data_IF_276790396066
#
_entry.id   IF_276790396066
#
_cell.length_a   1.000
_cell.length_b   1.000
_cell.length_c   1.000
_cell.angle_alpha   90.00
_cell.angle_beta   90.00
_cell.angle_gamma   90.00
#
_symmetry.space_group_name_H-M   'P 1'
#
loop_
_entity.id
_entity.type
_entity.pdbx_description
1 polymer ?
#
# COMPACT_ATOMS: atom_id res chain seq x y z
N UNK A 1 15.44 5.30 -1.05
CA UNK A 1 14.84 6.21 -0.13
C UNK A 1 15.73 6.14 1.12
N UNK A 2 16.06 5.19 1.76
CA UNK A 2 17.26 5.19 2.47
C UNK A 2 18.69 5.49 2.37
N UNK A 3 19.54 5.41 1.20
CA UNK A 3 20.32 6.33 0.68
C UNK A 3 20.21 7.85 0.75
N UNK A 4 19.52 8.39 0.52
CA UNK A 4 18.57 9.54 -0.38
C UNK A 4 18.47 10.71 0.94
N UNK A 5 17.92 10.00 1.82
CA UNK A 5 17.44 10.32 3.02
C UNK A 5 17.71 9.54 4.47
N UNK A 6 19.21 10.31 4.58
CA UNK A 6 20.18 9.56 5.86
C UNK A 6 19.66 9.81 7.48
N UNK A 7 19.38 10.86 7.17
CA UNK A 7 18.39 11.10 8.45
C UNK A 7 17.15 10.65 8.85
N UNK A 8 16.54 10.07 7.94
CA UNK A 8 15.10 9.62 8.51
C UNK A 8 15.60 8.19 8.26
N UNK A 9 14.34 7.29 9.54
CA UNK A 9 14.63 5.97 9.65
C UNK A 9 13.07 5.30 8.89
N UNK A 10 13.47 4.38 8.09
CA UNK A 10 12.35 3.63 7.75
C UNK A 10 11.99 2.30 8.06
N UNK A 11 10.88 1.66 8.22
CA UNK A 11 10.38 0.68 8.33
C UNK A 11 9.51 0.19 7.48
N UNK A 12 10.16 -1.47 7.21
CA UNK A 12 9.03 -2.09 6.35
C UNK A 12 8.70 -3.16 6.78
N UNK A 13 6.77 -3.73 6.80
CA UNK A 13 6.05 -4.57 7.35
C UNK A 13 5.92 -5.44 6.59
N UNK A 14 6.07 -6.56 6.54
CA UNK A 14 5.52 -8.00 5.53
C UNK A 14 5.12 -9.06 6.57
N UNK A 15 3.99 -9.64 6.57
CA UNK A 15 3.69 -10.99 7.14
C UNK A 15 4.59 -12.06 6.58
N UNK A 16 5.01 -11.88 5.59
CA UNK A 16 5.59 -12.81 4.86
C UNK A 16 7.63 -12.94 5.26
N UNK A 17 7.66 -14.09 6.48
CA UNK A 17 8.99 -13.94 6.97
C UNK A 17 10.26 -14.39 6.10
N UNK A 18 9.91 -14.95 4.59
CA UNK A 18 11.51 -14.92 3.95
C UNK A 18 11.52 -13.68 3.23
N UNK A 19 10.90 -12.99 2.94
CA UNK A 19 10.20 -11.44 2.35
C UNK A 19 11.36 -10.56 3.49
N UNK A 20 11.12 -10.61 4.61
CA UNK A 20 11.40 -9.74 5.51
C UNK A 20 13.01 -10.25 5.86
N UNK A 21 13.89 -11.44 5.62
CA UNK A 21 15.46 -11.64 5.79
C UNK A 21 15.62 -11.39 4.44
N UNK A 22 15.09 -11.55 3.59
CA UNK A 22 15.72 -10.82 2.39
C UNK A 22 16.11 -9.56 1.92
N UNK A 23 14.81 -9.07 2.57
CA UNK A 23 14.77 -7.41 2.86
C UNK A 23 16.08 -6.91 3.83
N UNK A 24 16.08 -7.51 4.77
CA UNK A 24 17.46 -7.13 5.65
C UNK A 24 18.49 -7.46 4.86
N UNK A 25 19.25 -8.62 4.62
CA UNK A 25 20.17 -8.62 3.88
C UNK A 25 20.20 -7.54 2.38
N UNK A 26 19.46 -7.04 1.80
CA UNK A 26 19.53 -6.25 1.22
C UNK A 26 19.87 -5.27 1.57
N UNK A 27 18.98 -4.69 2.66
CA UNK A 27 19.73 -3.56 3.66
C UNK A 27 20.97 -3.24 3.95
N UNK A 28 21.62 -4.04 4.42
CA UNK A 28 23.21 -4.69 4.80
C UNK A 28 24.11 -4.69 3.95
N UNK A 29 23.58 -5.11 2.53
CA UNK A 29 24.57 -4.82 1.09
C UNK A 29 24.43 -3.76 0.58
N UNK A 30 23.02 -2.76 1.18
CA UNK A 30 23.37 -1.58 0.45
C UNK A 30 23.92 -0.23 1.92
N UNK A 31 24.36 -1.13 2.48
CA UNK A 31 24.67 -0.35 3.95
C UNK A 31 24.13 1.01 4.36
N UNK A 32 22.09 0.57 4.29
CA UNK A 32 21.29 1.38 4.95
C UNK A 32 20.87 0.54 6.04
N UNK A 33 21.79 -0.05 6.73
CA UNK A 33 21.25 -1.04 7.69
C UNK A 33 20.20 -0.63 9.10
N UNK A 34 21.60 0.90 8.88
CA UNK A 34 21.36 1.71 10.73
C UNK A 34 20.01 2.26 10.65
N UNK A 35 19.54 2.88 9.41
CA UNK A 35 18.41 3.56 9.27
C UNK A 35 17.17 3.11 8.93
N UNK A 36 17.33 1.39 8.54
CA UNK A 36 16.21 0.49 8.24
C UNK A 36 15.90 -0.53 9.19
N UNK A 37 14.39 -0.63 9.64
CA UNK A 37 14.19 -1.96 10.21
C UNK A 37 12.64 -2.62 9.27
N UNK A 38 13.15 -3.64 9.56
CA UNK A 38 12.20 -5.05 8.50
C UNK A 38 11.82 -6.18 9.72
N UNK A 39 10.39 -6.07 9.94
CA UNK A 39 9.82 -6.66 11.14
C UNK A 39 9.02 -7.79 10.32
N UNK A 40 8.45 -8.45 10.59
CA UNK A 40 7.64 -9.32 10.12
C UNK A 40 6.67 -8.99 10.94
N UNK A 41 5.50 -8.64 10.46
CA UNK A 41 3.99 -8.20 10.66
C UNK A 41 2.88 -8.13 9.63
N UNK A 42 1.47 -8.44 10.12
CA UNK A 42 0.53 -7.84 8.80
C UNK A 42 0.50 -6.24 9.06
N UNK A 43 -0.38 -5.66 8.01
CA UNK A 43 -0.65 -4.49 8.09
C UNK A 43 -1.62 -3.61 8.89
N UNK A 44 -2.08 -5.12 10.26
CA UNK A 44 -3.18 -4.57 11.11
C UNK A 44 -2.23 -4.87 12.69
N UNK A 45 -0.99 -5.38 12.99
CA UNK A 45 -0.52 -6.10 14.05
C UNK A 45 0.80 -5.26 14.30
N UNK A 46 1.80 -4.05 13.78
CA UNK A 46 2.45 -3.33 14.10
C UNK A 46 2.38 -2.37 15.19
N UNK A 47 3.57 -2.28 15.84
CA UNK A 47 3.23 -1.56 16.98
C UNK A 47 3.76 -0.25 17.03
N UNK A 48 4.78 -0.21 15.91
CA UNK A 48 5.20 1.31 16.09
C UNK A 48 4.25 2.50 15.28
N UNK A 49 4.55 3.57 15.99
CA UNK A 49 3.71 4.44 15.75
C UNK A 49 4.55 5.69 15.49
N UNK A 50 3.87 6.97 14.98
CA UNK A 50 4.87 8.35 14.90
C UNK A 50 5.27 8.22 13.61
N UNK A 51 5.07 8.12 12.88
CA UNK A 51 5.29 7.90 11.42
C UNK A 51 4.83 9.38 10.24
N UNK A 52 5.69 9.74 9.68
CA UNK A 52 5.43 11.05 9.33
C UNK A 52 4.81 10.26 7.70
N UNK A 53 5.09 9.09 6.85
CA UNK A 53 4.88 8.88 5.95
C UNK A 53 4.73 7.56 6.27
N UNK A 54 3.50 6.85 5.75
CA UNK A 54 3.39 5.59 5.46
C UNK A 54 2.65 5.17 4.15
N UNK A 55 3.36 4.05 3.56
CA UNK A 55 3.58 3.74 2.44
C UNK A 55 2.51 2.12 2.13
N UNK A 56 1.87 2.30 0.83
CA UNK A 56 1.18 1.21 1.09
C UNK A 56 1.80 1.06 -0.96
N UNK A 57 2.87 0.04 -1.12
CA UNK A 57 3.46 0.15 -2.64
C UNK A 57 2.60 -1.64 -3.20
N UNK A 58 1.76 -0.80 -3.73
CA UNK A 58 1.21 -2.28 -4.80
C UNK A 58 0.54 -3.35 -3.99
N UNK A 59 -0.15 -3.08 -2.65
CA UNK A 59 -0.32 -4.66 -1.91
C UNK A 59 -1.56 -4.28 -1.68
N UNK A 60 -2.18 -3.13 -1.28
CA UNK A 60 -3.75 -2.35 -0.13
C UNK A 60 -4.48 -3.72 -1.45
N UNK A 61 -4.70 -3.44 -2.54
CA UNK A 61 -6.06 -4.38 -3.19
C UNK A 61 -6.11 -5.96 -2.92
N UNK A 62 -4.44 -6.29 -2.08
CA UNK A 62 -4.37 -7.87 -2.36
C UNK A 62 -4.84 -8.35 -1.00
N UNK A 63 -4.76 -7.34 -0.18
CA UNK A 63 -5.57 -7.08 1.31
C UNK A 63 -7.25 -7.65 1.74
N UNK A 64 -7.55 -8.65 2.58
CA UNK A 64 -9.02 -9.13 2.76
C UNK A 64 -9.53 -7.72 3.75
N UNK A 65 -8.36 -7.21 4.53
CA UNK A 65 -9.07 -5.79 5.16
C UNK A 65 -8.59 -4.84 4.36
N UNK A 66 -8.58 -4.46 3.73
CA UNK A 66 -7.41 -2.74 3.15
C UNK A 66 -8.18 -1.65 4.21
N UNK A 67 -9.81 -1.88 4.46
CA UNK A 67 -9.63 -0.62 4.85
C UNK A 67 -9.10 -0.97 6.32
N UNK A 68 -9.06 -1.75 7.46
CA UNK A 68 -8.83 -2.40 8.69
C UNK A 68 -7.02 -1.87 8.13
N UNK A 69 -6.46 -1.76 7.61
CA UNK A 69 -5.12 -1.90 7.49
C UNK A 69 -4.59 -0.30 7.23
N UNK A 70 -5.58 0.23 6.02
CA UNK A 70 -5.85 1.98 6.47
C UNK A 70 -5.58 2.70 7.73
N UNK A 71 -7.15 1.86 8.02
CA UNK A 71 -7.38 2.61 9.56
C UNK A 71 -6.18 2.46 10.72
N UNK A 72 -5.37 0.74 10.70
CA UNK A 72 -3.99 1.46 11.68
C UNK A 72 -2.99 1.78 11.34
N UNK A 73 -3.14 2.14 9.95
CA UNK A 73 -1.91 3.05 9.49
C UNK A 73 -2.58 4.92 9.81
N UNK A 74 -3.32 4.97 9.62
CA UNK A 74 -3.88 6.29 10.30
C UNK A 74 -3.38 6.26 12.13
N UNK A 75 -3.85 5.56 12.70
CA UNK A 75 -4.02 5.50 14.07
C UNK A 75 -1.72 5.60 13.72
N UNK A 76 -1.29 5.00 13.29
CA UNK A 76 0.16 4.93 13.58
C UNK A 76 0.33 6.23 12.97
N UNK A 77 -0.02 7.20 12.51
CA UNK A 77 0.70 8.63 11.94
C UNK A 77 0.46 9.54 13.29
N UNK A 78 1.60 10.17 12.86
CA UNK A 78 1.78 11.52 13.26
C UNK A 78 0.83 12.67 13.10
N UNK A 79 0.28 13.55 13.96
CA UNK A 79 -0.56 14.72 13.40
C UNK A 79 0.27 15.24 12.64
N UNK A 80 -0.70 15.57 11.26
CA UNK A 80 -0.05 16.28 9.91
C UNK A 80 0.93 14.91 8.95
N UNK A 81 0.74 13.98 9.71
CA UNK A 81 1.79 12.95 8.60
C UNK A 81 0.47 12.78 7.73
N UNK A 82 0.92 11.71 6.51
CA UNK A 82 0.02 11.35 5.18
C UNK A 82 0.42 9.61 5.17
N UNK A 83 -0.38 8.87 4.35
CA UNK A 83 -0.04 7.95 3.68
C UNK A 83 -0.04 8.34 2.10
N UNK A 84 0.89 7.75 1.82
CA UNK A 84 0.81 7.61 0.14
C UNK A 84 0.70 6.05 -0.39
N UNK A 85 -0.65 6.20 -1.04
CA UNK A 85 -0.73 5.00 -1.62
C UNK A 85 -0.43 4.80 -3.18
N UNK A 86 0.48 3.67 -3.47
CA UNK A 86 0.58 3.26 -4.61
C UNK A 86 -0.20 2.32 -4.88
N UNK A 87 -1.01 2.19 -6.33
CA UNK A 87 -1.80 0.55 -6.44
C UNK A 87 -1.81 1.12 -7.90
N UNK A 88 -2.23 -0.20 -8.74
CA UNK A 88 -2.75 -0.51 -10.43
C UNK A 88 -2.82 0.43 -10.87
N UNK A 89 -2.32 1.08 -12.49
CA UNK A 89 -2.97 2.05 -12.71
C UNK A 89 -4.40 1.89 -13.48
N UNK A 90 -5.48 2.19 -13.05
CA UNK A 90 -7.13 2.06 -12.87
C UNK A 90 -8.22 2.82 -13.25
N UNK A 91 -8.81 3.05 -14.47
CA UNK A 91 -9.48 4.33 -14.59
C UNK A 91 -10.86 3.27 -13.61
N UNK A 92 -11.94 4.44 -12.96
CA UNK A 92 -13.25 4.06 -12.50
C UNK A 92 -14.11 3.79 -13.30
N UNK A 93 -14.11 3.90 -14.34
CA UNK A 93 -14.86 3.31 -16.03
C UNK A 93 -14.16 1.89 -16.53
N UNK A 94 -15.32 1.42 -17.03
CA UNK A 94 -15.03 -0.03 -18.09
C UNK A 94 -14.15 0.68 -19.22
N UNK A 95 -14.72 1.26 -20.06
CA UNK A 95 -14.72 2.30 -21.18
C UNK A 95 -13.28 2.39 -21.25
N UNK A 96 -12.79 3.33 -19.86
CA UNK A 96 -10.89 3.22 -19.24
C UNK A 96 -9.99 2.77 -19.56
N UNK A 97 -10.60 1.51 -19.15
CA UNK A 97 -10.23 -0.26 -18.72
C UNK A 97 -9.69 -0.61 -20.03
N UNK A 98 -10.17 -0.36 -21.35
CA UNK A 98 -10.09 -1.13 -22.16
C UNK A 98 -8.79 -0.47 -23.66
N UNK A 99 -7.62 -0.92 -22.42
CA UNK A 99 -6.29 -1.18 -23.25
C UNK A 99 -5.03 -2.18 -22.75
N UNK A 100 -4.26 -2.24 -23.25
CA UNK A 100 -3.43 -3.74 -23.11
C UNK A 100 -2.83 -3.38 -21.70
N UNK A 101 -2.49 -2.65 -20.76
CA UNK A 101 -1.78 -2.58 -19.17
C UNK A 101 -3.63 -2.89 -18.79
N UNK A 102 -4.64 -2.73 -18.75
CA UNK A 102 -5.45 -2.88 -18.10
C UNK A 102 -5.88 -4.53 -18.59
N UNK A 103 -5.36 -4.88 -18.98
CA UNK A 103 -5.69 -6.54 -20.03
C UNK A 103 -5.08 -7.05 -19.00
N UNK A 104 -3.50 -6.58 -18.72
CA UNK A 104 -3.01 -7.67 -17.83
C UNK A 104 -3.35 -7.91 -16.37
N UNK A 105 -3.32 -6.52 -16.53
CA UNK A 105 -4.00 -6.33 -14.84
C UNK A 105 -5.16 -7.24 -14.26
N UNK A 106 -6.90 -6.97 -15.29
CA UNK A 106 -7.81 -7.70 -15.14
C UNK A 106 -7.17 -9.44 -14.87
N UNK A 107 -6.66 -10.01 -16.26
CA UNK A 107 -5.68 -10.93 -15.90
C UNK A 107 -5.24 -11.10 -14.24
N UNK A 108 -3.88 -10.94 -14.10
CA UNK A 108 -3.41 -10.60 -12.81
C UNK A 108 -4.37 -10.81 -11.68
N UNK A 109 -5.34 -9.97 -11.42
CA UNK A 109 -6.26 -9.92 -10.42
C UNK A 109 -7.23 -11.20 -10.31
N UNK A 110 -7.24 -12.12 -11.61
CA UNK A 110 -8.55 -12.36 -11.24
C UNK A 110 -7.50 -13.67 -11.01
N UNK A 111 -6.58 -14.13 -11.44
CA UNK A 111 -5.93 -14.99 -10.96
C UNK A 111 -5.07 -15.21 -9.53
N UNK A 112 -4.88 -14.01 -9.31
CA UNK A 112 -4.14 -13.76 -8.11
C UNK A 112 -4.41 -13.15 -6.80
N UNK A 113 -4.91 -11.74 -7.24
CA UNK A 113 -5.24 -10.61 -6.65
C UNK A 113 -6.03 -10.46 -5.41
N UNK A 114 -7.54 -10.75 -6.33
CA UNK A 114 -8.75 -11.56 -6.14
C UNK A 114 -8.79 -12.50 -4.99
N UNK A 115 -8.55 -13.76 -5.49
CA UNK A 115 -8.08 -14.71 -4.79
C UNK A 115 -7.50 -14.91 -3.69
N UNK A 116 -6.14 -14.00 -3.44
CA UNK A 116 -5.71 -13.90 -2.29
C UNK A 116 -6.50 -13.27 -1.15
N UNK A 117 -6.94 -12.02 -1.40
CA UNK A 117 -8.24 -11.17 -0.62
C UNK A 117 -9.18 -12.10 -0.09
N UNK A 118 -10.05 -12.76 -1.25
CA UNK A 118 -10.90 -13.90 -0.50
C UNK A 118 -10.74 -14.68 0.30
N UNK A 119 -9.42 -14.97 0.18
CA UNK A 119 -8.60 -16.37 0.82
C UNK A 119 -8.38 -15.54 2.66
N UNK A 120 -8.39 -14.26 2.81
CA UNK A 120 -8.16 -13.27 3.85
C UNK A 120 -9.74 -13.16 5.06
N UNK A 121 -9.07 -12.74 5.95
CA UNK A 121 -10.10 -12.32 7.24
C UNK A 121 -11.06 -10.84 6.08
N UNK A 122 -12.34 -11.00 6.30
CA UNK A 122 -13.35 -9.78 6.04
C UNK A 122 -12.92 -9.92 4.06
N UNK A 123 -12.23 -10.05 3.35
CA UNK A 123 -11.90 -10.82 2.26
C UNK A 123 -13.11 -9.19 1.01
N UNK A 124 -12.40 -7.96 1.04
CA UNK A 124 -13.32 -7.12 0.31
C UNK A 124 -12.79 -7.79 -1.24
N UNK A 125 -11.72 -8.18 -1.39
CA UNK A 125 -11.40 -8.34 -3.15
C UNK A 125 -11.19 -7.04 -3.87
N UNK A 126 -10.89 -6.33 -3.61
CA UNK A 126 -10.64 -5.22 -4.26
C UNK A 126 -9.89 -5.15 -5.82
N UNK A 127 -8.95 -6.03 -5.57
CA UNK A 127 -8.42 -6.20 -6.87
C UNK A 127 -7.27 -5.59 -7.48
N UNK A 128 -6.56 -5.67 -8.66
CA UNK A 128 -5.72 -4.82 -9.12
C UNK A 128 -6.76 -3.50 -10.15
N UNK A 129 -8.11 -3.72 -10.41
CA UNK A 129 -8.45 -3.07 -11.00
C UNK A 129 -9.52 -1.91 -10.24
N UNK A 130 -9.37 -1.70 -9.22
CA UNK A 130 -10.36 -1.03 -8.05
C UNK A 130 -10.63 0.66 -8.75
N UNK A 131 -9.59 1.12 -9.33
CA UNK A 131 -9.70 2.33 -9.81
C UNK A 131 -9.34 3.48 -8.91
N UNK A 132 -9.64 4.56 -9.07
CA UNK A 132 -9.08 5.96 -7.67
C UNK A 132 -10.52 5.92 -6.89
N UNK A 133 -11.53 5.85 -7.56
CA UNK A 133 -12.58 5.92 -6.99
C UNK A 133 -13.04 4.85 -5.58
N UNK A 134 -12.84 3.77 -5.98
CA UNK A 134 -13.26 2.64 -5.14
C UNK A 134 -12.02 2.67 -3.90
N UNK A 135 -10.30 2.91 -4.23
CA UNK A 135 -9.68 2.74 -3.54
C UNK A 135 -10.10 4.49 -2.33
N UNK A 136 -10.59 5.66 -2.87
CA UNK A 136 -10.98 6.46 -1.90
C UNK A 136 -12.04 6.18 -0.82
N UNK A 137 -12.76 5.67 -1.77
CA UNK A 137 -13.87 5.15 -0.92
C UNK A 137 -13.26 3.91 0.62
N UNK A 138 -12.53 3.36 0.38
CA UNK A 138 -11.75 2.28 1.62
C UNK A 138 -10.94 3.36 2.06
N UNK A 139 -10.26 4.68 1.50
CA UNK A 139 -9.46 5.53 2.69
C UNK A 139 -10.28 6.11 3.54
N UNK A 140 -11.75 7.04 3.42
CA UNK A 140 -12.41 7.26 3.53
C UNK A 140 -13.13 6.38 4.84
N UNK A 141 -13.26 5.25 4.38
CA UNK A 141 -14.12 4.49 5.56
C UNK A 141 -12.81 4.20 6.76
N UNK A 142 -11.37 3.89 6.29
CA UNK A 142 -10.57 4.03 7.38
C UNK A 142 -10.59 5.23 8.16
N UNK A 143 -11.25 6.54 7.49
CA UNK A 143 -10.86 7.86 8.54
C UNK A 143 -10.55 8.75 8.23
N UNK A 144 -10.12 8.86 6.50
CA UNK A 144 -8.93 9.76 6.01
C UNK A 144 -10.08 11.19 5.38
N UNK A 145 -10.12 11.93 5.67
CA UNK A 145 -10.52 13.20 5.27
C UNK A 145 -10.13 13.55 3.82
N UNK A 146 -9.43 13.04 3.37
CA UNK A 146 -8.46 13.55 1.74
C UNK A 146 -8.12 12.30 1.30
N UNK A 147 -8.40 12.40 -0.51
CA UNK A 147 -8.06 10.78 -1.28
C UNK A 147 -7.53 12.07 -2.30
N UNK A 148 -5.83 12.47 -2.60
CA UNK A 148 -6.17 13.45 -3.95
C UNK A 148 -4.53 12.57 -4.71
N UNK A 149 -5.07 12.19 -6.08
CA UNK A 149 -4.08 12.20 -7.16
C UNK A 149 -2.81 13.00 -6.76
N UNK A 150 -1.66 12.48 -6.20
CA UNK A 150 -0.51 13.04 -6.19
C UNK A 150 0.58 12.83 -7.81
N UNK A 151 0.29 11.72 -8.02
CA UNK A 151 1.31 10.81 -9.65
C UNK A 151 0.43 10.01 -9.93
N UNK A 152 0.88 9.94 -11.19
CA UNK A 152 0.41 8.59 -12.00
C UNK A 152 1.62 8.37 -13.23
N UNK A 153 1.80 7.16 -12.89
CA UNK A 153 2.71 6.67 -14.51
C UNK A 153 1.67 5.54 -14.94
N UNK A 154 2.49 4.96 -16.89
CA UNK A 154 1.36 3.76 -16.92
C UNK A 154 1.12 2.89 -16.36
N UNK A 155 1.65 2.56 -15.15
CA UNK A 155 1.21 1.16 -14.63
C UNK A 155 0.94 1.50 -13.34
N UNK A 156 0.60 2.79 -12.76
CA UNK A 156 0.00 2.67 -10.69
C UNK A 156 -0.39 4.48 -11.16
N UNK A 157 -1.15 4.12 -10.24
CA UNK A 157 -1.77 5.62 -9.64
C UNK A 157 -1.40 5.95 -8.24
N UNK A 158 -0.86 6.75 -7.85
CA UNK A 158 -0.03 7.78 -6.72
C UNK A 158 -1.05 8.46 -5.59
N UNK A 159 -1.19 8.05 -4.74
CA UNK A 159 -2.64 8.82 -4.13
C UNK A 159 -2.23 9.40 -2.61
N UNK A 160 -2.21 10.62 -2.74
CA UNK A 160 -1.54 11.21 -1.12
C UNK A 160 -2.59 11.19 -0.67
N UNK A 161 -3.39 10.55 0.86
CA UNK A 161 -4.47 10.43 1.93
C UNK A 161 -3.75 11.13 3.38
N UNK A 162 -4.66 12.12 3.25
CA UNK A 162 -4.54 13.06 4.82
C UNK A 162 -5.88 12.44 5.66
N UNK A 163 -5.48 12.79 6.75
CA UNK A 163 -6.58 12.79 8.22
C UNK A 163 -7.43 14.00 7.76
N UNK A 164 -8.72 14.32 8.66
CA UNK A 164 -9.29 14.77 8.73
C UNK A 164 -8.17 16.13 9.45
#
# INVERSE_FOLDING_TARGET
>A
MAKEFPNSVFFGFDSHHESIAIARQRAKEAGVEDNTHFLTSTAKDYTETGFDLICFMDCLHDMGDPVGAAAHGRKALKEGGSVLLVEPAASDDLEGNINPVSRLYYAASTAVCTPCSLSQEVGLALGAQAGQRRLSDVMREAGFGSTTRAAETPFNIILDCRAA
#
